data_IF_812845951255
#
_entry.id   IF_812845951255
#
_cell.length_a   1.000
_cell.length_b   1.000
_cell.length_c   1.000
_cell.angle_alpha   90.00
_cell.angle_beta   90.00
_cell.angle_gamma   90.00
#
_symmetry.space_group_name_H-M   'P 1'
#
loop_
_entity.id
_entity.type
_entity.pdbx_description
1 polymer ?
#
# COMPACT_ATOMS: atom_id res chain seq x y z
N UNK A 1 -43.78 -1.84 52.31
CA UNK A 1 -44.35 -1.49 51.02
C UNK A 1 -42.41 -1.21 50.61
N UNK A 2 -41.53 -1.80 50.12
CA UNK A 2 -40.33 -1.75 49.16
C UNK A 2 -40.35 -1.46 47.94
N UNK A 3 -40.20 -0.42 47.66
CA UNK A 3 -39.94 0.46 46.27
C UNK A 3 -38.54 0.01 45.45
N UNK A 4 -38.32 -0.66 44.94
CA UNK A 4 -37.26 -1.42 44.28
C UNK A 4 -37.23 -0.32 42.94
N UNK A 5 -36.50 0.48 42.96
CA UNK A 5 -35.69 1.18 42.16
C UNK A 5 -34.78 0.60 41.45
N UNK A 6 -35.16 0.38 40.12
CA UNK A 6 -34.04 -0.58 38.91
C UNK A 6 -33.57 0.82 38.10
N UNK A 7 -32.26 1.05 38.33
CA UNK A 7 -31.35 1.86 37.91
C UNK A 7 -31.25 1.25 36.02
N UNK A 8 -31.28 1.50 35.31
CA UNK A 8 -31.44 1.46 34.21
C UNK A 8 -29.59 1.73 33.88
N UNK A 9 -28.66 1.37 33.78
CA UNK A 9 -27.62 1.29 32.93
C UNK A 9 -27.32 1.49 31.56
N UNK A 10 -27.66 2.57 30.86
CA UNK A 10 -27.85 2.88 29.46
C UNK A 10 -26.10 2.62 29.03
N UNK A 11 -25.70 1.42 28.46
CA UNK A 11 -24.56 1.00 27.88
C UNK A 11 -24.07 2.21 26.58
N UNK A 12 -23.21 3.60 26.67
CA UNK A 12 -22.97 4.20 25.99
C UNK A 12 -21.85 3.16 25.16
N UNK A 13 -22.29 2.70 23.62
CA UNK A 13 -21.48 1.97 22.83
C UNK A 13 -20.79 2.47 22.62
N UNK A 14 -19.63 3.78 23.18
CA UNK A 14 -18.76 4.27 22.32
C UNK A 14 -18.07 4.05 20.77
N UNK A 15 -18.50 3.80 19.87
CA UNK A 15 -18.01 3.50 18.76
C UNK A 15 -16.56 3.92 18.14
N UNK A 16 -14.84 3.36 18.45
CA UNK A 16 -14.02 3.90 18.52
C UNK A 16 -13.94 4.36 16.62
N UNK A 17 -13.54 5.37 17.02
CA UNK A 17 -13.47 6.33 15.42
C UNK A 17 -12.51 5.27 14.69
N UNK A 18 -12.90 5.56 13.27
CA UNK A 18 -12.64 4.58 12.55
C UNK A 18 -10.91 5.17 12.05
N UNK A 19 -10.32 4.27 12.62
CA UNK A 19 -8.48 4.42 12.46
C UNK A 19 -8.61 4.17 10.41
N UNK A 20 -7.85 4.89 10.04
CA UNK A 20 -7.35 4.71 8.98
C UNK A 20 -5.97 3.59 9.05
N UNK A 21 -6.13 3.38 7.45
CA UNK A 21 -4.98 2.41 7.29
C UNK A 21 -3.72 2.92 8.08
N UNK A 22 -3.16 1.78 8.35
CA UNK A 22 -1.79 2.26 9.23
C UNK A 22 -0.89 2.26 8.33
N UNK A 23 0.43 3.62 8.99
CA UNK A 23 1.30 4.18 7.83
C UNK A 23 2.28 2.80 7.34
N UNK A 24 2.72 2.93 6.16
CA UNK A 24 3.50 2.09 5.09
C UNK A 24 2.40 0.65 4.90
N UNK A 25 1.80 0.57 4.99
CA UNK A 25 0.54 -0.52 4.29
C UNK A 25 0.27 -0.07 2.63
N UNK A 26 -0.27 -0.97 1.80
CA UNK A 26 -0.34 -0.62 0.28
C UNK A 26 -1.63 0.29 0.55
N UNK A 27 -2.60 0.01 1.58
CA UNK A 27 -4.38 0.52 1.64
C UNK A 27 -3.78 1.76 2.12
N UNK A 28 -2.93 2.26 3.16
CA UNK A 28 -2.52 3.93 3.37
C UNK A 28 -1.98 4.16 1.94
N UNK A 29 -1.13 4.06 1.51
CA UNK A 29 -0.25 4.77 0.17
C UNK A 29 -1.36 5.11 -0.75
N UNK A 30 -2.00 3.69 -1.50
CA UNK A 30 -3.18 4.13 -1.85
C UNK A 30 -4.76 5.44 -1.89
N UNK A 31 -4.50 5.25 -0.34
CA UNK A 31 -5.79 6.08 0.28
C UNK A 31 -5.36 7.59 0.19
N UNK A 32 -3.86 7.55 0.47
CA UNK A 32 -3.49 9.03 -0.16
C UNK A 32 -3.13 9.50 -1.47
N UNK A 33 -2.80 8.40 -2.70
CA UNK A 33 -2.53 8.69 -3.63
C UNK A 33 -3.73 8.59 -4.14
N UNK A 34 -5.32 8.41 -4.02
CA UNK A 34 -6.53 8.75 -4.45
C UNK A 34 -6.81 10.20 -4.00
N UNK A 35 -6.20 10.21 -2.53
CA UNK A 35 -6.63 12.02 -2.26
C UNK A 35 -6.33 13.16 -3.25
N UNK A 36 -4.60 12.81 -3.66
CA UNK A 36 -4.01 13.71 -4.05
C UNK A 36 -4.78 13.59 -5.39
N UNK A 37 -5.10 12.67 -6.17
CA UNK A 37 -5.80 12.49 -7.59
C UNK A 37 -6.94 13.21 -7.34
N UNK A 38 -7.53 13.44 -6.47
CA UNK A 38 -9.07 14.17 -6.26
C UNK A 38 -9.08 15.62 -6.70
N UNK A 39 -7.53 16.05 -6.09
CA UNK A 39 -7.52 17.38 -5.85
C UNK A 39 -6.95 17.76 -7.87
N UNK A 40 -6.98 16.88 -8.65
CA UNK A 40 -6.42 16.97 -10.36
C UNK A 40 -4.98 18.12 -10.40
N UNK A 41 -5.00 18.86 -10.62
CA UNK A 41 -3.41 20.02 -11.26
C UNK A 41 -2.84 20.58 -10.22
N UNK A 42 -3.87 20.82 -8.97
CA UNK A 42 -3.26 21.41 -7.34
C UNK A 42 -2.41 20.27 -6.93
N UNK A 43 -2.56 18.50 -6.95
CA UNK A 43 -1.93 18.08 -6.30
C UNK A 43 -0.18 18.23 -6.27
N UNK A 44 0.17 18.41 -7.75
CA UNK A 44 1.44 18.65 -7.54
C UNK A 44 2.18 20.27 -6.49
N UNK A 45 1.16 20.71 -5.76
CA UNK A 45 1.72 21.47 -5.11
C UNK A 45 1.42 21.01 -3.34
N UNK A 46 1.10 19.71 -3.26
CA UNK A 46 0.20 19.74 -2.00
C UNK A 46 1.93 18.77 -1.69
N UNK A 47 2.35 18.87 -0.41
CA UNK A 47 3.19 17.93 0.31
C UNK A 47 3.26 16.75 0.55
N UNK A 48 1.99 15.94 -0.10
CA UNK A 48 1.73 14.53 0.54
C UNK A 48 2.41 14.48 -1.26
N UNK A 49 2.01 14.91 -2.09
CA UNK A 49 2.80 14.39 -3.50
C UNK A 49 4.27 13.96 -2.99
N UNK A 50 5.36 14.84 -2.60
CA UNK A 50 6.49 14.49 -2.55
C UNK A 50 7.09 13.36 -2.03
N UNK A 51 6.28 13.05 -0.68
CA UNK A 51 6.47 11.73 0.16
C UNK A 51 5.81 10.51 -0.35
N UNK A 52 4.68 10.40 -1.15
CA UNK A 52 4.27 9.22 -2.05
C UNK A 52 5.44 8.78 -2.93
N UNK A 53 5.80 9.94 -4.04
CA UNK A 53 6.97 9.46 -4.79
C UNK A 53 8.58 9.45 -4.03
N UNK A 54 8.68 9.70 -2.89
CA UNK A 54 10.23 9.21 -1.93
C UNK A 54 9.37 8.11 -1.51
N UNK A 55 8.59 7.83 -0.81
CA UNK A 55 8.08 6.47 -0.56
C UNK A 55 8.11 5.02 -1.30
N UNK A 56 7.65 5.38 -2.86
CA UNK A 56 7.56 4.61 -3.89
C UNK A 56 8.81 4.43 -4.51
N UNK A 57 9.93 5.57 -4.38
CA UNK A 57 11.27 5.01 -5.20
C UNK A 57 11.86 4.47 -4.46
N UNK A 58 11.78 4.71 -3.08
CA UNK A 58 12.47 4.53 -2.00
C UNK A 58 12.40 2.54 -1.74
N UNK A 59 10.84 2.51 -1.96
CA UNK A 59 10.35 0.97 -2.24
C UNK A 59 10.82 0.20 -2.87
N UNK A 60 10.68 1.16 -4.56
CA UNK A 60 11.28 0.50 -5.97
C UNK A 60 12.80 -0.13 -5.73
N UNK A 61 13.76 1.09 -5.64
CA UNK A 61 14.99 0.99 -4.84
C UNK A 61 15.66 -0.46 -4.22
N UNK A 62 15.19 -0.53 -3.44
CA UNK A 62 14.86 -1.83 -2.12
C UNK A 62 14.62 -3.15 -2.78
N UNK A 63 13.42 -3.36 -3.73
CA UNK A 63 13.33 -4.48 -4.11
C UNK A 63 14.28 -4.52 -6.07
N UNK A 64 14.46 -3.38 -6.22
CA UNK A 64 15.77 -3.52 -7.23
C UNK A 64 16.89 -4.28 -6.69
N UNK A 65 17.70 -3.69 -5.81
CA UNK A 65 18.67 -4.26 -4.56
C UNK A 65 18.60 -5.84 -4.38
N UNK A 66 17.21 -5.87 -4.00
CA UNK A 66 17.17 -7.58 -3.58
C UNK A 66 17.51 -8.36 -4.65
N UNK A 67 16.57 -7.81 -5.53
CA UNK A 67 17.07 -8.41 -6.73
C UNK A 67 18.09 -9.08 -7.82
N UNK A 68 18.97 -7.86 -7.75
CA UNK A 68 20.72 -7.97 -7.76
C UNK A 68 21.01 -8.90 -6.85
N UNK A 69 21.02 -8.96 -5.66
CA UNK A 69 21.47 -9.59 -4.29
C UNK A 69 21.02 -10.95 -4.47
N UNK A 70 19.79 -11.42 -4.81
CA UNK A 70 19.79 -12.57 -5.45
C UNK A 70 20.10 -13.30 -6.45
N UNK A 71 20.06 -12.76 -7.87
CA UNK A 71 20.94 -13.19 -8.60
C UNK A 71 22.11 -13.64 -8.43
N UNK A 72 22.90 -12.23 -7.70
CA UNK A 72 24.57 -12.46 -7.62
C UNK A 72 24.71 -14.05 -6.50
N UNK A 73 23.78 -14.03 -5.72
CA UNK A 73 23.82 -15.57 -4.68
C UNK A 73 23.15 -16.61 -5.42
N UNK A 74 23.03 -16.44 -6.81
CA UNK A 74 21.89 -17.76 -7.59
C UNK A 74 20.50 -17.73 -6.74
N UNK A 75 19.80 -16.83 -6.33
CA UNK A 75 18.92 -17.47 -5.60
C UNK A 75 17.86 -17.19 -6.71
N UNK A 76 16.73 -17.93 -6.81
CA UNK A 76 15.12 -17.30 -7.22
C UNK A 76 15.04 -15.82 -7.50
N UNK A 77 14.78 -15.48 -8.61
CA UNK A 77 14.45 -14.36 -9.14
C UNK A 77 12.76 -14.19 -8.61
N UNK A 78 12.13 -13.25 -8.10
CA UNK A 78 10.76 -13.27 -7.98
C UNK A 78 9.61 -12.56 -9.03
N UNK A 79 10.28 -11.79 -10.01
CA UNK A 79 9.49 -11.07 -11.05
C UNK A 79 10.78 -10.65 -12.85
N UNK A 80 10.45 -10.90 -13.67
CA UNK A 80 11.19 -11.55 -14.78
C UNK A 80 11.57 -10.10 -15.61
N UNK A 81 12.08 -9.09 -15.02
CA UNK A 81 11.97 -7.94 -15.99
C UNK A 81 13.17 -8.08 -16.71
N UNK A 82 13.07 -7.19 -17.57
CA UNK A 82 14.57 -7.23 -18.83
C UNK A 82 15.91 -6.72 -18.12
N UNK A 83 15.39 -5.89 -17.00
CA UNK A 83 16.59 -5.50 -16.50
C UNK A 83 16.04 -5.68 -14.45
N UNK A 84 17.29 -5.69 -13.94
CA UNK A 84 17.56 -5.57 -12.53
C UNK A 84 16.26 -4.22 -12.06
N UNK A 85 16.41 -3.69 -12.66
CA UNK A 85 15.65 -1.97 -12.22
C UNK A 85 14.48 -2.16 -12.95
N UNK A 86 13.06 -2.74 -12.33
CA UNK A 86 11.82 -3.01 -13.44
C UNK A 86 11.65 -1.54 -13.50
N UNK A 87 11.33 -1.16 -14.95
CA UNK A 87 10.08 0.37 -14.58
C UNK A 87 8.40 -0.07 -14.30
N UNK A 88 8.09 0.77 -13.71
CA UNK A 88 6.46 1.32 -13.23
C UNK A 88 6.10 2.31 -13.07
N UNK A 89 5.18 2.66 -14.40
CA UNK A 89 4.37 3.68 -14.35
C UNK A 89 3.79 4.57 -13.28
N UNK A 90 3.91 5.31 -12.49
CA UNK A 90 2.82 6.03 -11.57
C UNK A 90 1.82 5.74 -11.20
N UNK A 91 0.61 5.57 -12.41
CA UNK A 91 -0.47 5.42 -12.94
C UNK A 91 -0.61 3.83 -12.43
N UNK A 92 0.51 3.50 -12.96
CA UNK A 92 0.31 1.59 -13.57
C UNK A 92 0.62 1.15 -12.24
N UNK A 93 1.54 1.68 -11.17
CA UNK A 93 1.04 1.05 -9.77
C UNK A 93 0.01 1.51 -9.37
N UNK A 94 -0.47 2.54 -9.40
CA UNK A 94 -1.91 2.65 -8.36
C UNK A 94 -2.68 2.18 -8.99
N UNK A 95 -3.03 1.78 -10.28
CA UNK A 95 -4.10 0.83 -10.87
C UNK A 95 -3.44 -0.26 -10.13
N UNK A 96 -2.12 -0.87 -10.25
CA UNK A 96 -2.30 -2.44 -9.57
C UNK A 96 -2.20 -2.47 -8.51
N UNK A 97 -1.85 -1.54 -7.73
CA UNK A 97 -2.00 -1.44 -5.80
C UNK A 97 -4.26 -1.69 -5.96
N UNK A 98 -4.76 -0.58 -7.06
CA UNK A 98 -6.47 -0.89 -6.81
C UNK A 98 -6.99 -2.21 -7.25
N UNK A 99 -5.75 -3.07 -7.89
CA UNK A 99 -6.60 -4.39 -8.52
C UNK A 99 -6.13 -5.27 -7.45
N UNK A 100 -5.42 -5.29 -6.56
CA UNK A 100 -5.40 -6.27 -4.93
C UNK A 100 -6.53 -5.90 -4.23
N UNK A 101 -7.36 -6.99 -4.06
CA UNK A 101 -8.54 -6.94 -3.05
C UNK A 101 -8.13 -6.16 -1.65
N UNK A 102 -8.79 -6.16 -1.31
CA UNK A 102 -8.85 -4.30 -0.21
C UNK A 102 -8.53 -5.21 1.35
N UNK A 103 -9.08 -6.26 1.44
CA UNK A 103 -8.36 -7.04 2.70
C UNK A 103 -6.80 -7.46 2.64
N UNK A 104 -6.43 -7.81 1.49
CA UNK A 104 -5.19 -7.63 1.49
C UNK A 104 -4.04 -6.58 1.64
N UNK A 105 -4.63 -5.77 0.78
CA UNK A 105 -3.88 -4.12 1.21
C UNK A 105 -3.98 -3.57 2.33
N UNK A 106 -4.71 -4.34 3.23
CA UNK A 106 -4.62 -3.25 4.36
C UNK A 106 -3.70 -4.32 5.43
N UNK A 107 -3.55 -5.17 5.01
CA UNK A 107 -2.15 -5.98 6.09
C UNK A 107 -1.08 -6.69 5.05
N UNK A 108 -0.74 -5.84 3.86
CA UNK A 108 0.31 -5.57 3.76
C UNK A 108 1.08 -4.86 3.32
N UNK A 109 2.50 -4.65 2.88
CA UNK A 109 3.29 -3.59 3.24
C UNK A 109 3.41 -2.85 1.54
N UNK A 110 3.66 -1.93 1.43
CA UNK A 110 3.92 -1.27 0.07
C UNK A 110 4.69 -2.01 -0.66
N UNK A 111 6.31 -2.37 -0.15
CA UNK A 111 7.00 -3.29 -0.69
C UNK A 111 6.49 -4.64 -1.86
N UNK A 112 5.79 -5.53 -0.45
CA UNK A 112 4.54 -6.33 -0.73
C UNK A 112 4.12 -6.71 -1.95
N UNK A 113 3.08 -5.41 -1.89
CA UNK A 113 2.45 -5.10 -2.81
C UNK A 113 2.67 -4.95 -4.05
N UNK A 114 4.33 -3.64 -3.79
CA UNK A 114 4.89 -3.49 -5.52
C UNK A 114 5.62 -4.85 -6.07
N UNK A 115 6.25 -5.82 -5.75
CA UNK A 115 6.56 -7.09 -5.70
C UNK A 115 5.39 -7.44 -6.21
N UNK A 116 4.20 -7.44 -5.61
CA UNK A 116 2.49 -8.77 -6.23
C UNK A 116 2.83 -7.55 -7.76
N UNK A 117 2.20 -6.33 -7.78
CA UNK A 117 2.61 -5.81 -9.10
C UNK A 117 3.46 -6.11 -10.30
N UNK A 118 4.72 -5.90 -10.03
CA UNK A 118 6.10 -6.58 -10.51
C UNK A 118 5.97 -7.62 -11.14
N UNK A 119 5.61 -8.89 -10.55
CA UNK A 119 5.09 -10.52 -10.93
C UNK A 119 4.23 -10.46 -12.07
N UNK A 120 3.17 -9.39 -11.71
CA UNK A 120 1.91 -9.44 -12.63
C UNK A 120 2.33 -8.70 -13.90
N UNK A 121 3.06 -7.70 -14.05
CA UNK A 121 3.85 -6.87 -14.83
C UNK A 121 4.54 -8.15 -16.10
N UNK A 122 5.48 -8.47 -15.33
CA UNK A 122 6.73 -9.29 -15.20
C UNK A 122 6.97 -10.66 -15.06
N UNK A 123 6.15 -11.49 -15.43
CA UNK A 123 5.93 -13.09 -15.32
C UNK A 123 7.29 -13.77 -15.15
N UNK A 124 7.70 -14.16 -14.29
CA UNK A 124 8.29 -15.33 -14.82
C UNK A 124 8.16 -16.58 -15.68
N UNK A 125 8.17 -16.55 -16.54
CA UNK A 125 8.03 -18.53 -17.21
C UNK A 125 8.52 -19.46 -16.68
N UNK A 126 7.88 -20.44 -17.03
CA UNK A 126 7.73 -21.97 -16.17
C UNK A 126 8.63 -21.97 -16.97
#
# INVERSE_FOLDING_TARGET
MRKTILLAFALFSASPPALGAPPGTAQNFLDRANRLKAKGPLAFFDSDYGRLKAEATAVGKSIGDDRIADERAGRPIIYCSPTARAKLGSFEFIDGLAAIPAGERANMSLKQAMIRVLQRKYPCRR
#
